data_IF_952894463823
#
_entry.id   IF_952894463823
#
_cell.length_a   1.000
_cell.length_b   1.000
_cell.length_c   1.000
_cell.angle_alpha   90.00
_cell.angle_beta   90.00
_cell.angle_gamma   90.00
#
_symmetry.space_group_name_H-M   'P 1'
#
loop_
_entity.id
_entity.type
_entity.pdbx_description
1 polymer ?
#
# COMPACT_ATOMS: atom_id res chain seq x y z
N UNK A 1 7.57 19.12 10.50
CA UNK A 1 8.12 20.01 11.92
C UNK A 1 10.34 20.09 11.88
N UNK A 2 10.34 18.68 11.29
CA UNK A 2 12.04 19.24 11.63
C UNK A 2 12.74 19.82 10.29
N UNK A 3 11.88 20.08 8.66
CA UNK A 3 12.29 20.48 7.88
C UNK A 3 12.21 22.27 8.80
N UNK A 4 11.06 22.82 8.80
CA UNK A 4 11.57 24.27 9.47
C UNK A 4 12.19 24.56 10.88
N UNK A 5 12.33 23.54 11.81
CA UNK A 5 14.00 23.59 12.33
C UNK A 5 15.31 23.97 11.88
N UNK A 6 15.03 22.67 10.82
CA UNK A 6 16.06 22.57 10.01
C UNK A 6 16.54 23.85 9.64
N UNK A 7 15.47 24.44 8.20
CA UNK A 7 15.72 25.50 7.98
C UNK A 7 15.74 26.73 9.17
N UNK A 8 15.61 27.00 9.90
CA UNK A 8 15.94 28.22 10.82
C UNK A 8 16.87 27.39 11.44
N UNK A 9 17.78 27.07 11.41
CA UNK A 9 18.71 26.72 12.14
C UNK A 9 19.91 26.82 11.26
N UNK A 10 19.60 26.91 9.77
CA UNK A 10 20.47 27.09 8.86
C UNK A 10 20.65 28.63 8.63
N UNK A 11 19.18 29.29 8.65
CA UNK A 11 19.03 30.96 8.75
C UNK A 11 19.36 32.16 9.58
N UNK A 12 19.32 31.37 10.79
CA UNK A 12 19.64 32.49 12.13
C UNK A 12 21.10 31.61 12.63
N UNK A 13 21.65 32.79 13.14
CA UNK A 13 22.79 33.17 13.55
C UNK A 13 22.54 33.10 15.12
N UNK A 14 21.20 32.89 15.38
CA UNK A 14 20.37 32.17 16.73
C UNK A 14 20.84 30.95 17.12
N UNK A 15 20.98 30.90 18.37
CA UNK A 15 21.08 29.69 19.47
C UNK A 15 19.97 29.01 19.60
N UNK A 16 19.95 27.50 19.15
CA UNK A 16 19.44 26.28 19.30
C UNK A 16 17.87 26.37 20.00
N UNK A 17 18.47 27.35 21.56
CA UNK A 17 17.55 27.21 22.21
C UNK A 17 16.58 28.51 22.12
N UNK A 18 16.93 29.73 21.24
CA UNK A 18 15.57 30.50 20.92
C UNK A 18 15.23 29.86 19.77
N UNK A 19 15.47 29.06 18.87
CA UNK A 19 14.78 28.99 17.86
C UNK A 19 13.52 27.68 18.56
N UNK A 20 14.15 26.69 19.57
CA UNK A 20 13.18 25.80 20.49
C UNK A 20 12.11 26.73 21.26
N UNK A 21 12.93 27.79 21.98
CA UNK A 21 11.20 28.48 22.73
C UNK A 21 10.28 29.59 21.65
N UNK A 22 10.99 29.74 20.26
CA UNK A 22 10.23 29.57 19.55
C UNK A 22 8.76 29.02 18.56
N UNK A 23 9.55 27.56 18.85
CA UNK A 23 9.16 26.66 18.21
C UNK A 23 7.81 26.72 19.21
N UNK A 24 8.03 26.55 20.13
CA UNK A 24 7.37 26.01 21.58
C UNK A 24 6.06 27.23 21.39
N UNK A 25 6.56 28.63 21.40
CA UNK A 25 5.47 29.64 21.39
C UNK A 25 4.60 29.09 20.21
N UNK A 26 5.30 28.83 18.71
CA UNK A 26 3.87 28.64 18.13
C UNK A 26 2.91 27.07 18.48
N UNK A 27 2.94 26.04 19.11
CA UNK A 27 2.32 25.07 19.34
C UNK A 27 1.08 25.34 19.83
N UNK A 28 0.32 24.52 19.01
CA UNK A 28 -1.51 25.22 19.29
C UNK A 28 -2.11 24.04 19.64
N UNK A 29 -3.07 23.87 20.37
CA UNK A 29 -4.25 22.91 20.52
C UNK A 29 -3.37 22.03 21.91
N UNK A 30 -3.92 20.76 21.64
CA UNK A 30 -3.45 19.73 22.74
C UNK A 30 -1.87 19.67 22.84
N UNK A 31 -0.92 20.06 21.78
CA UNK A 31 0.59 20.04 22.34
C UNK A 31 0.81 21.28 23.10
N UNK A 32 -0.20 22.42 22.94
CA UNK A 32 0.19 23.78 23.73
C UNK A 32 -0.35 22.94 25.23
N UNK A 33 -1.41 22.89 24.95
CA UNK A 33 -1.98 22.13 26.78
C UNK A 33 -1.04 21.30 27.35
N UNK A 34 -0.86 20.55 26.53
CA UNK A 34 0.68 19.58 27.46
C UNK A 34 1.16 20.16 28.27
N UNK A 35 2.36 21.48 26.79
CA UNK A 35 3.77 22.07 27.01
C UNK A 35 3.31 22.82 28.74
N UNK A 36 2.25 23.36 28.07
CA UNK A 36 1.92 24.57 29.83
C UNK A 36 1.44 23.59 30.67
N UNK A 37 1.46 22.13 30.96
CA UNK A 37 0.99 21.78 32.12
C UNK A 37 2.20 20.79 32.56
N UNK A 38 3.49 21.29 31.94
CA UNK A 38 4.78 20.78 32.43
C UNK A 38 5.09 21.41 33.34
N UNK A 39 5.78 21.05 34.48
CA UNK A 39 6.54 21.75 35.20
C UNK A 39 7.91 22.51 34.60
N UNK A 40 8.36 23.78 35.15
CA UNK A 40 9.35 24.53 34.43
C UNK A 40 10.25 23.79 33.97
N UNK A 41 10.89 22.70 34.87
CA UNK A 41 12.08 21.79 34.60
C UNK A 41 12.02 21.20 33.40
N UNK A 42 10.90 20.60 33.42
CA UNK A 42 10.36 19.61 31.76
C UNK A 42 10.38 20.63 30.52
N UNK A 43 10.03 22.00 31.14
CA UNK A 43 9.83 22.76 29.69
C UNK A 43 11.29 22.83 29.39
N UNK A 44 12.08 23.39 30.40
CA UNK A 44 13.68 23.82 29.76
C UNK A 44 14.20 22.57 29.64
N UNK A 45 13.84 21.61 29.70
CA UNK A 45 14.55 20.30 29.45
C UNK A 45 14.59 20.16 27.70
N UNK A 46 13.19 20.89 27.52
CA UNK A 46 12.83 20.81 25.93
C UNK A 46 13.30 21.98 25.40
N UNK A 47 13.90 22.79 25.84
CA UNK A 47 13.76 24.29 24.99
C UNK A 47 15.43 24.33 24.99
N UNK A 48 16.17 23.51 26.16
CA UNK A 48 17.52 23.64 25.66
C UNK A 48 17.91 21.91 25.43
N UNK A 49 17.23 21.17 24.58
CA UNK A 49 17.49 19.83 23.66
C UNK A 49 19.15 20.43 23.01
N UNK A 50 19.88 19.62 23.07
CA UNK A 50 20.75 19.90 22.16
C UNK A 50 21.33 19.42 20.65
N UNK A 51 20.23 19.21 20.38
CA UNK A 51 19.59 18.83 18.95
C UNK A 51 17.77 18.93 18.75
N UNK A 52 17.70 19.37 17.49
CA UNK A 52 15.83 19.83 17.45
C UNK A 52 15.82 18.15 17.25
N UNK A 53 16.07 17.23 17.14
CA UNK A 53 15.79 15.86 16.95
C UNK A 53 15.92 15.18 18.17
N UNK A 54 16.58 15.71 19.24
CA UNK A 54 16.22 15.26 20.38
C UNK A 54 15.23 16.46 21.17
N UNK A 55 14.52 17.59 21.12
CA UNK A 55 13.90 18.08 21.24
C UNK A 55 12.49 17.40 20.57
N UNK A 56 12.41 16.61 19.51
CA UNK A 56 11.47 16.28 19.16
C UNK A 56 11.06 15.03 19.88
N UNK A 57 12.01 14.32 19.97
CA UNK A 57 12.76 12.80 20.92
C UNK A 57 11.41 13.28 22.12
N UNK A 58 11.94 14.24 22.68
CA UNK A 58 10.57 14.11 24.35
C UNK A 58 10.01 14.59 24.01
N UNK A 59 8.48 15.00 22.63
CA UNK A 59 7.74 15.11 22.13
C UNK A 59 7.27 13.60 22.11
N UNK A 60 7.97 12.80 21.07
CA UNK A 60 7.57 11.92 20.74
C UNK A 60 7.75 10.79 21.70
N UNK A 61 8.44 10.64 22.75
CA UNK A 61 8.36 10.28 23.69
C UNK A 61 7.17 10.04 24.78
N UNK A 62 6.62 11.37 24.86
CA UNK A 62 5.48 11.65 25.68
C UNK A 62 4.50 10.89 24.83
N UNK A 63 4.19 11.26 23.81
CA UNK A 63 2.76 10.52 22.78
C UNK A 63 2.80 9.40 22.04
N UNK A 64 3.64 8.69 21.95
CA UNK A 64 3.69 7.78 20.78
C UNK A 64 5.41 6.60 21.70
N UNK A 65 5.98 7.40 23.10
CA UNK A 65 6.79 6.43 23.66
C UNK A 65 8.09 5.88 22.94
N UNK A 66 8.81 4.96 23.78
CA UNK A 66 9.90 4.59 22.88
C UNK A 66 9.94 4.62 21.12
N UNK A 67 11.11 5.77 20.67
CA UNK A 67 10.69 5.72 18.92
C UNK A 67 11.58 4.19 18.66
N UNK A 68 12.55 3.72 19.31
CA UNK A 68 13.23 2.63 18.26
C UNK A 68 12.39 1.72 18.79
N UNK A 69 11.38 1.24 19.66
CA UNK A 69 10.10 0.12 19.95
C UNK A 69 9.40 0.57 19.07
N UNK A 70 8.60 2.08 18.80
CA UNK A 70 7.83 2.47 17.93
C UNK A 70 7.99 1.79 16.94
N UNK A 71 9.34 2.40 16.67
CA UNK A 71 9.88 1.61 14.75
C UNK A 71 10.13 0.50 14.90
N UNK A 72 10.49 -0.12 15.43
CA UNK A 72 10.47 -2.05 15.01
C UNK A 72 9.42 -2.58 15.54
N UNK A 73 7.93 -2.07 16.14
CA UNK A 73 6.78 -2.44 15.31
C UNK A 73 6.06 -2.24 14.65
N UNK A 74 6.41 -0.69 14.00
CA UNK A 74 5.50 -0.35 12.57
C UNK A 74 6.49 -1.25 11.34
N UNK A 75 7.58 -1.56 11.62
CA UNK A 75 8.44 -2.21 10.42
C UNK A 75 7.57 -4.01 10.91
N UNK A 76 7.21 -4.24 11.36
CA UNK A 76 6.83 -5.87 11.94
C UNK A 76 5.44 -5.45 11.41
N UNK A 77 4.73 -4.73 11.68
CA UNK A 77 3.10 -4.51 11.00
C UNK A 77 2.99 -4.31 9.52
N UNK A 78 4.07 -3.34 9.50
CA UNK A 78 4.11 -3.16 7.73
C UNK A 78 4.21 -4.50 6.91
N UNK A 79 5.61 -5.70 6.80
CA UNK A 79 5.37 -6.33 6.75
C UNK A 79 4.70 -7.88 7.07
N UNK A 80 3.41 -7.65 8.38
CA UNK A 80 2.81 -8.70 8.33
C UNK A 80 1.32 -8.48 7.94
N UNK A 81 1.43 -6.98 7.62
CA UNK A 81 -0.44 -7.05 6.66
C UNK A 81 -0.19 -7.52 5.78
N UNK A 82 -1.55 -7.76 4.91
CA UNK A 82 -1.97 -8.75 4.49
C UNK A 82 -3.42 -7.87 3.98
N UNK A 83 -3.89 -7.69 2.65
CA UNK A 83 -5.34 -7.63 1.90
C UNK A 83 -5.43 -8.93 1.81
N UNK A 84 -6.72 -9.68 2.35
CA UNK A 84 -7.33 -10.83 1.77
C UNK A 84 -8.47 -10.30 1.13
N UNK A 85 -8.60 -9.33 0.80
CA UNK A 85 -10.49 -9.19 -0.04
C UNK A 85 -10.07 -8.33 -1.66
N UNK A 86 -10.65 -9.30 -2.46
CA UNK A 86 -10.44 -7.82 -3.83
C UNK A 86 -11.69 -7.20 -3.95
N UNK A 87 -12.39 -6.98 -2.47
CA UNK A 87 -13.49 -5.62 -2.67
C UNK A 87 -12.52 -4.38 -2.79
N UNK A 88 -12.86 -3.19 -3.62
CA UNK A 88 -12.65 -1.96 -3.54
C UNK A 88 -12.12 -1.30 -2.42
N UNK A 89 -13.11 -1.14 -1.43
CA UNK A 89 -13.06 -0.37 -0.24
C UNK A 89 -12.42 -1.12 0.38
N UNK A 90 -12.40 -2.40 0.73
CA UNK A 90 -10.96 -2.71 1.52
C UNK A 90 -9.65 -2.92 1.51
N UNK A 91 -9.53 -2.72 -0.07
CA UNK A 91 -8.33 -2.32 -1.10
C UNK A 91 -7.63 -0.92 -0.59
N UNK A 92 -8.76 -0.07 -0.90
CA UNK A 92 -8.35 1.22 -0.59
C UNK A 92 -7.78 1.52 1.31
N UNK A 93 -8.97 0.76 1.85
CA UNK A 93 -8.70 1.15 3.32
C UNK A 93 -7.32 0.23 3.66
N UNK A 94 -7.06 -0.45 2.94
CA UNK A 94 -5.62 -1.75 3.46
C UNK A 94 -4.84 -0.57 2.72
N UNK A 95 -4.23 0.24 1.66
CA UNK A 95 -4.14 1.34 1.39
C UNK A 95 -3.49 2.33 2.40
N UNK A 96 -4.88 3.15 2.44
CA UNK A 96 -4.55 4.01 3.91
C UNK A 96 -3.55 3.62 5.33
N UNK A 97 -3.80 2.64 5.96
CA UNK A 97 -3.07 2.02 6.87
C UNK A 97 -1.67 1.59 6.21
N UNK A 98 -1.31 0.86 5.11
CA UNK A 98 -0.13 1.01 4.52
C UNK A 98 0.87 1.96 4.49
N UNK A 99 0.10 2.90 3.65
CA UNK A 99 0.81 4.31 3.09
C UNK A 99 1.12 5.18 4.36
N UNK A 100 0.52 5.32 5.96
CA UNK A 100 1.10 6.04 6.99
C UNK A 100 2.09 5.30 7.56
N UNK A 101 2.05 3.44 7.69
CA UNK A 101 3.29 3.66 7.95
C UNK A 101 4.48 3.77 7.26
N UNK A 102 4.32 3.58 5.95
CA UNK A 102 5.54 3.64 4.49
C UNK A 102 6.14 5.01 5.08
N UNK A 103 5.38 5.91 4.97
CA UNK A 103 5.58 7.39 5.14
C UNK A 103 6.60 7.13 6.61
N UNK A 104 6.22 6.57 7.72
CA UNK A 104 6.80 6.43 9.24
C UNK A 104 7.84 5.90 8.60
N UNK A 105 8.75 4.70 8.06
CA UNK A 105 9.32 4.13 7.79
C UNK A 105 10.38 4.69 6.71
N UNK A 106 10.00 6.08 6.32
CA UNK A 106 10.87 6.76 5.39
C UNK A 106 10.74 6.23 3.92
N UNK A 107 9.99 5.56 3.45
CA UNK A 107 9.80 4.35 2.32
C UNK A 107 10.04 5.04 1.20
N UNK A 108 9.56 6.79 0.68
CA UNK A 108 10.26 7.57 -0.26
C UNK A 108 11.53 6.66 -0.56
N UNK A 109 12.70 7.04 0.41
CA UNK A 109 14.09 6.40 0.31
C UNK A 109 14.37 4.92 0.04
N UNK A 110 13.45 3.83 0.03
CA UNK A 110 13.39 2.34 0.46
C UNK A 110 12.72 1.76 -0.25
N UNK A 111 12.72 1.53 -1.93
CA UNK A 111 11.91 0.75 -3.16
C UNK A 111 11.70 -0.44 -2.46
N UNK A 112 12.06 -1.47 -1.70
CA UNK A 112 11.79 -2.58 -1.20
C UNK A 112 10.59 -2.31 -0.23
N UNK A 113 10.27 -1.18 -0.14
CA UNK A 113 8.70 -1.33 0.55
C UNK A 113 7.61 -0.89 -0.20
N UNK A 114 8.04 -0.44 -1.48
CA UNK A 114 6.74 -0.64 -2.73
C UNK A 114 6.59 -1.94 -3.20
N UNK A 115 7.78 -3.05 -3.04
CA UNK A 115 7.48 -4.19 -3.21
C UNK A 115 6.66 -4.98 -2.16
N UNK A 116 6.83 -4.44 -1.01
CA UNK A 116 5.98 -5.13 0.63
C UNK A 116 4.18 -4.64 0.03
N UNK A 117 4.30 -4.04 0.21
CA UNK A 117 3.11 -2.89 -0.20
C UNK A 117 2.13 -3.76 -1.61
N UNK A 118 3.14 -4.27 -2.84
CA UNK A 118 2.55 -4.70 -3.49
C UNK A 118 2.44 -6.44 -3.46
N UNK A 119 3.03 -6.67 -2.66
CA UNK A 119 2.79 -8.40 -2.28
C UNK A 119 1.94 -8.39 -1.55
N UNK A 120 1.12 -8.00 -0.42
CA UNK A 120 0.37 -7.50 0.57
C UNK A 120 -0.96 -7.41 -0.04
N UNK A 121 -0.99 -6.97 -1.86
CA UNK A 121 -2.49 -7.23 -2.23
C UNK A 121 -2.94 -8.66 -2.33
N UNK A 122 -3.92 -9.14 -2.62
CA UNK A 122 -4.34 -10.40 -2.69
C UNK A 122 -4.08 -10.65 -4.14
N UNK A 123 -3.43 -12.12 -4.68
CA UNK A 123 -2.57 -13.05 -5.33
C UNK A 123 -3.16 -12.33 -6.85
N UNK A 124 -4.71 -12.61 -6.85
CA UNK A 124 -5.50 -12.34 -8.08
C UNK A 124 -5.05 -10.88 -9.00
N UNK A 125 -5.24 -9.94 -7.83
CA UNK A 125 -4.32 -8.76 -8.63
C UNK A 125 -3.09 -8.51 -9.07
N UNK A 126 -2.01 -8.93 -8.19
CA UNK A 126 -0.50 -9.01 -8.84
C UNK A 126 0.09 -9.17 -9.74
N UNK A 127 -1.08 -9.98 -10.47
CA UNK A 127 0.17 -10.27 -12.21
C UNK A 127 -0.42 -8.67 -12.61
N UNK A 128 -1.65 -8.88 -12.74
CA UNK A 128 -2.04 -7.18 -14.04
C UNK A 128 -2.05 -6.44 -13.18
N UNK A 129 -1.32 -6.17 -11.73
CA UNK A 129 -0.87 -4.69 -11.44
C UNK A 129 0.61 -4.66 -12.10
N UNK A 130 1.64 -6.35 -11.98
CA UNK A 130 2.51 -5.61 -12.47
C UNK A 130 3.15 -5.89 -14.06
N UNK A 131 2.13 -6.43 -14.64
CA UNK A 131 1.61 -5.70 -16.10
C UNK A 131 1.56 -4.47 -16.48
N UNK A 132 0.71 -3.64 -15.32
CA UNK A 132 0.70 -2.34 -15.65
C UNK A 132 2.07 -1.56 -15.43
N UNK A 133 2.90 -1.71 -14.01
CA UNK A 133 3.63 -1.37 -13.55
C UNK A 133 4.63 -1.37 -15.15
N UNK A 134 5.26 -2.67 -15.79
CA UNK A 134 5.38 -2.76 -16.53
C UNK A 134 5.43 -2.41 -18.01
N UNK A 135 3.90 -2.33 -18.17
CA UNK A 135 3.94 -1.61 -19.95
C UNK A 135 3.61 0.20 -19.24
N UNK A 136 3.87 0.51 -17.89
CA UNK A 136 3.85 2.02 -18.14
C UNK A 136 5.58 2.72 -18.27
N UNK A 137 5.96 1.72 -18.58
CA UNK A 137 7.92 2.06 -19.16
C UNK A 137 8.99 2.69 -18.38
N UNK A 138 8.31 2.90 -16.75
CA UNK A 138 8.85 3.93 -16.12
C UNK A 138 9.84 3.13 -15.28
N UNK A 139 11.06 3.02 -14.33
CA UNK A 139 11.32 2.25 -13.68
C UNK A 139 10.43 2.00 -12.25
N UNK A 140 10.61 1.14 -11.75
CA UNK A 140 9.64 1.01 -10.43
C UNK A 140 9.87 2.11 -9.33
N UNK A 141 11.60 2.38 -9.01
CA UNK A 141 11.84 3.21 -8.02
C UNK A 141 11.14 4.74 -8.39
N UNK A 142 10.58 5.24 -9.80
CA UNK A 142 10.42 6.48 -10.07
C UNK A 142 8.89 6.23 -10.04
N UNK A 143 8.05 4.90 -9.67
CA UNK A 143 6.70 5.11 -9.69
C UNK A 143 6.22 5.13 -8.22
N UNK A 144 5.64 6.11 -7.18
CA UNK A 144 5.06 6.46 -5.69
C UNK A 144 4.45 5.11 -5.73
N UNK A 145 4.19 5.43 -4.38
CA UNK A 145 3.36 4.24 -3.80
C UNK A 145 1.63 4.71 -4.31
N UNK A 146 1.64 5.92 -4.19
CA UNK A 146 0.31 6.33 -4.76
C UNK A 146 0.13 5.56 -6.08
N UNK A 147 0.80 5.72 -6.90
CA UNK A 147 0.76 5.22 -8.00
C UNK A 147 0.42 3.85 -8.65
N UNK A 148 1.28 2.85 -8.07
CA UNK A 148 0.85 1.63 -7.54
C UNK A 148 -0.55 1.33 -7.10
N UNK A 149 -0.88 2.07 -6.11
CA UNK A 149 -2.52 2.22 -5.88
C UNK A 149 -3.60 2.45 -6.84
N UNK A 150 -3.11 3.57 -7.43
CA UNK A 150 -3.79 3.69 -8.74
C UNK A 150 -4.12 2.22 -9.58
N UNK A 151 -2.91 2.05 -9.80
CA UNK A 151 -2.30 0.67 -10.54
C UNK A 151 -3.29 -0.31 -10.19
N UNK A 152 -3.20 -0.53 -9.06
CA UNK A 152 -4.05 -1.62 -8.47
C UNK A 152 -4.88 -1.62 -8.63
N UNK A 153 -5.94 -0.26 -8.31
CA UNK A 153 -7.62 -0.33 -8.31
C UNK A 153 -7.95 -0.13 -10.07
N UNK A 154 -7.25 0.32 -10.87
CA UNK A 154 -7.07 0.11 -12.16
C UNK A 154 -7.83 -2.00 -13.06
N UNK A 155 -6.29 -1.91 -12.23
CA UNK A 155 -6.06 -4.01 -12.28
C UNK A 155 -7.53 -4.47 -11.86
N UNK A 156 -7.95 -3.89 -10.61
CA UNK A 156 -9.12 -4.30 -10.16
C UNK A 156 -10.69 -4.65 -11.04
N UNK A 157 -10.62 -3.56 -11.73
CA UNK A 157 -11.87 -3.04 -12.47
C UNK A 157 -11.44 -3.81 -13.64
N UNK A 158 -9.96 -4.08 -14.12
CA UNK A 158 -10.26 -5.49 -15.68
C UNK A 158 -10.59 -6.31 -15.18
N UNK A 159 -10.44 -6.70 -13.99
CA UNK A 159 -11.06 -8.17 -13.49
C UNK A 159 -12.19 -8.53 -13.26
N UNK A 160 -12.82 -7.30 -13.12
CA UNK A 160 -14.68 -6.94 -13.00
C UNK A 160 -14.94 -7.18 -14.29
N UNK A 161 -14.61 -6.65 -14.84
CA UNK A 161 -14.88 -6.05 -16.10
C UNK A 161 -15.04 -7.77 -17.48
N UNK A 162 -13.23 -8.30 -16.98
CA UNK A 162 -13.24 -10.08 -17.33
C UNK A 162 -14.10 -10.95 -16.99
N UNK A 163 -14.46 -11.06 -15.69
CA UNK A 163 -15.41 -11.72 -15.18
C UNK A 163 -16.97 -11.40 -15.90
N UNK A 164 -17.42 -10.56 -15.41
CA UNK A 164 -18.63 -10.30 -16.06
C UNK A 164 -18.75 -10.90 -17.47
N UNK A 165 -17.77 -10.19 -18.02
CA UNK A 165 -17.82 -10.93 -19.93
C UNK A 165 -17.66 -12.38 -20.32
N UNK A 166 -16.91 -12.93 -19.02
CA UNK A 166 -16.71 -14.43 -18.85
C UNK A 166 -18.16 -14.65 -18.34
N UNK A 167 -18.75 -14.58 -17.59
CA UNK A 167 -20.38 -14.86 -16.60
C UNK A 167 -21.03 -14.82 -18.16
N UNK A 168 -21.11 -13.60 -19.11
CA UNK A 168 -22.49 -13.69 -19.71
C UNK A 168 -22.23 -14.87 -21.15
N UNK A 169 -20.58 -15.11 -21.59
CA UNK A 169 -20.46 -16.08 -22.16
C UNK A 169 -20.50 -17.52 -22.10
N UNK A 170 -20.56 -17.37 -20.65
CA UNK A 170 -21.04 -19.00 -20.35
C UNK A 170 -21.95 -18.88 -20.26
N UNK A 171 -22.74 -18.18 -19.78
CA UNK A 171 -24.67 -18.09 -19.87
C UNK A 171 -25.46 -18.22 -21.25
N UNK A 172 -24.11 -17.89 -22.17
CA UNK A 172 -24.29 -17.90 -23.37
C UNK A 172 -24.55 -19.26 -24.40
N UNK A 173 -23.25 -19.70 -23.74
CA UNK A 173 -22.88 -21.10 -24.04
C UNK A 173 -23.73 -22.43 -24.21
N UNK A 174 -23.99 -22.10 -22.32
CA UNK A 174 -25.27 -23.16 -22.12
C UNK A 174 -26.24 -23.01 -23.43
N UNK A 175 -26.74 -22.16 -24.05
CA UNK A 175 -28.04 -22.11 -24.77
C UNK A 175 -27.33 -22.40 -26.13
N UNK A 176 -26.18 -22.32 -26.51
CA UNK A 176 -26.01 -23.29 -27.88
C UNK A 176 -25.38 -24.71 -27.39
N UNK A 177 -24.97 -25.11 -26.26
CA UNK A 177 -24.57 -26.12 -26.42
C UNK A 177 -26.16 -27.17 -25.98
N UNK A 178 -27.37 -26.44 -25.77
CA UNK A 178 -28.62 -27.35 -25.61
C UNK A 178 -28.69 -27.16 -27.24
N UNK A 179 -28.79 -26.28 -28.13
CA UNK A 179 -28.88 -26.06 -29.50
C UNK A 179 -27.94 -27.12 -30.46
N UNK A 180 -26.75 -27.35 -30.22
CA UNK A 180 -26.02 -28.20 -30.81
C UNK A 180 -26.19 -29.60 -30.30
N UNK A 181 -27.17 -30.23 -29.27
CA UNK A 181 -27.55 -31.25 -29.31
C UNK A 181 -29.34 -31.35 -30.18
N UNK A 182 -29.07 -30.80 -31.13
CA UNK A 182 -30.18 -31.30 -31.97
C UNK A 182 -29.69 -32.95 -32.92
N UNK A 183 -30.27 -33.39 -32.78
CA UNK A 183 -30.12 -35.22 -33.09
C UNK A 183 -30.00 -35.07 -35.12
N UNK A 184 -29.80 -34.16 -35.47
CA UNK A 184 -29.53 -34.01 -37.05
C UNK A 184 -28.24 -34.16 -37.20
N UNK A 185 -27.25 -33.62 -36.10
CA UNK A 185 -25.55 -33.30 -36.08
C UNK A 185 -24.38 -34.29 -35.57
N UNK A 186 -25.69 -35.04 -34.73
CA UNK A 186 -24.57 -36.09 -34.41
C UNK A 186 -24.70 -37.58 -35.03
N UNK A 187 -23.52 -37.72 -35.70
CA UNK A 187 -22.92 -38.79 -36.11
C UNK A 187 -23.44 -39.93 -35.90
N UNK A 188 -24.59 -40.38 -35.71
CA UNK A 188 -24.91 -41.64 -34.63
C UNK A 188 -24.27 -42.96 -35.83
N UNK A 189 -22.36 -43.43 -34.80
CA UNK A 189 -22.55 -44.45 -35.41
C UNK A 189 -23.84 -45.85 -34.71
N UNK A 190 -24.05 -45.79 -36.10
CA UNK A 190 -24.80 -46.93 -36.05
C UNK A 190 -24.28 -48.25 -36.18
N UNK A 191 -24.01 -49.14 -35.44
CA UNK A 191 -23.20 -50.49 -35.42
C UNK A 191 -22.05 -50.03 -34.68
N UNK A 192 -21.67 -50.87 -33.83
CA UNK A 192 -20.37 -51.54 -32.72
C UNK A 192 -19.62 -52.11 -33.93
N UNK A 193 -19.83 -52.71 -34.84
CA UNK A 193 -19.00 -53.90 -35.22
C UNK A 193 -18.15 -53.30 -36.87
N UNK A 194 -18.24 -52.34 -36.89
CA UNK A 194 -17.16 -51.71 -38.24
C UNK A 194 -16.28 -50.21 -38.34
N UNK A 195 -16.60 -49.74 -37.01
CA UNK A 195 -15.67 -49.11 -37.05
C UNK A 195 -14.15 -48.89 -37.00
N UNK A 196 -13.12 -49.34 -37.90
CA UNK A 196 -11.96 -49.95 -38.08
C UNK A 196 -11.20 -48.35 -37.79
N UNK A 197 -11.28 -47.57 -36.81
CA UNK A 197 -10.22 -46.56 -36.54
C UNK A 197 -9.58 -47.04 -35.65
N UNK A 198 -8.49 -47.31 -36.67
CA UNK A 198 -6.70 -47.29 -36.29
C UNK A 198 -6.09 -46.52 -35.60
N UNK A 199 -5.46 -46.43 -34.71
CA UNK A 199 -4.36 -45.02 -34.31
C UNK A 199 -3.64 -44.95 -35.33
N UNK A 200 -3.06 -44.06 -36.05
CA UNK A 200 -1.65 -43.77 -36.49
C UNK A 200 -0.25 -43.97 -35.42
N UNK A 201 0.05 -45.00 -35.32
CA UNK A 201 1.53 -45.02 -35.22
C UNK A 201 2.73 -44.79 -35.72
N UNK A 202 3.81 -44.05 -35.37
CA UNK A 202 5.08 -42.95 -35.55
C UNK A 202 4.58 -42.29 -36.58
#
# INVERSE_FOLDING_TARGET
MSAWLDLQMVKSQQGLETILREFVSRITGFLRDWYQALREYRQLQLVRAPSASQAIDIIFREFLGDADQFYKQTIQEFFEKRCCSILKNNIEFHYKRISTRYHILGGINDESLKHVYMNSLPVELQDELQRKIDTSGRAFKDISLGEIHMFSLSSLDKLYVTQRVFSKMLKEGKKYDKQYRQQSLQIKCKVPESCTCKPKKK
#
